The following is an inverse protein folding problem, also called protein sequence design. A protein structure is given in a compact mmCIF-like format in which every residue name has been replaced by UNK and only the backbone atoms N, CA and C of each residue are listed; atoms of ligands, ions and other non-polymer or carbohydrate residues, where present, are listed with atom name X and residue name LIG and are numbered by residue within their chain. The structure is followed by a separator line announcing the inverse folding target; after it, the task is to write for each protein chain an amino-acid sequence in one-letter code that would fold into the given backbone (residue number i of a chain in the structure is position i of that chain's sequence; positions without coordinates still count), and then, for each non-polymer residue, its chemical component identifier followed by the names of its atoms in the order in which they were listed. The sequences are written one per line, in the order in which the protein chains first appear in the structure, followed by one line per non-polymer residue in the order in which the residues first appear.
data_IF_303430185765
#
_entry.id   IF_303430185765
#
_cell.length_a   1.000
_cell.length_b   1.000
_cell.length_c   1.000
_cell.angle_alpha   90.00
_cell.angle_beta   90.00
_cell.angle_gamma   90.00
#
_symmetry.space_group_name_H-M   'P 1'
#
loop_
_entity.id
_entity.type
_entity.pdbx_description
1 polymer ?
#
# COMPACT_ATOMS: atom_id res chain seq x y z
N UNK A 1 0.01 -3.32 -21.09
CA UNK A 1 -0.41 -1.78 -21.16
C UNK A 1 -0.59 -1.45 -19.63
N UNK A 2 -0.62 -0.32 -19.13
CA UNK A 2 -0.32 0.12 -18.16
C UNK A 2 -1.42 1.16 -18.34
N UNK A 3 -2.28 1.51 -17.20
CA UNK A 3 -3.42 2.38 -17.34
C UNK A 3 -3.36 2.84 -16.24
N UNK A 4 -3.55 4.40 -15.86
CA UNK A 4 -4.31 4.56 -14.69
C UNK A 4 -6.26 4.38 -14.26
N UNK A 5 -6.32 3.89 -13.27
CA UNK A 5 -7.70 2.94 -13.47
C UNK A 5 -8.24 4.11 -12.64
N UNK A 6 -9.79 4.11 -12.45
CA UNK A 6 -10.54 4.78 -11.45
C UNK A 6 -10.01 4.34 -10.16
N UNK A 7 -10.27 5.19 -9.41
CA UNK A 7 -9.67 5.11 -8.15
C UNK A 7 -10.91 4.41 -6.95
N UNK A 8 -10.88 2.83 -6.61
CA UNK A 8 -11.59 2.28 -5.97
C UNK A 8 -11.04 2.03 -4.12
N UNK A 9 -11.63 2.66 -3.45
CA UNK A 9 -11.48 2.24 -2.09
C UNK A 9 -11.44 0.57 -1.78
N UNK A 10 -10.33 0.27 -1.00
CA UNK A 10 -10.45 -0.89 -0.79
C UNK A 10 -10.28 -1.19 1.00
N UNK A 11 -10.07 -2.45 1.32
CA UNK A 11 -9.97 -2.81 2.52
C UNK A 11 -8.77 -2.54 3.54
N UNK A 12 -7.82 -2.79 1.54
CA UNK A 12 -6.15 -2.49 1.86
C UNK A 12 -5.61 -1.27 1.24
N UNK A 13 -6.64 -0.22 2.22
CA UNK A 13 -6.11 1.33 1.67
C UNK A 13 -4.81 1.69 1.35
N UNK A 14 -3.61 1.38 2.24
CA UNK A 14 -2.39 2.02 1.59
C UNK A 14 -1.94 1.28 0.26
N UNK A 15 -2.90 0.30 -0.52
CA UNK A 15 -2.50 0.14 -1.66
C UNK A 15 -3.43 0.43 -2.47
N UNK A 16 -4.45 1.29 -2.31
CA UNK A 16 -5.63 2.21 -3.46
C UNK A 16 -4.00 3.03 -3.90
N UNK A 17 -3.54 2.62 -4.73
CA UNK A 17 -2.60 3.62 -5.90
C UNK A 17 -3.00 3.71 -7.23
N UNK A 18 -3.16 4.80 -7.71
CA UNK A 18 -3.31 5.46 -9.53
C UNK A 18 -1.76 5.17 -9.56
N UNK A 19 -1.08 6.11 -9.03
CA UNK A 19 0.54 6.25 -9.88
C UNK A 19 1.14 5.17 -9.02
N UNK A 20 2.05 4.22 -9.33
CA UNK A 20 2.73 3.52 -9.20
C UNK A 20 4.60 4.54 -8.89
N UNK A 21 4.67 5.06 -8.02
CA UNK A 21 5.68 5.71 -8.08
C UNK A 21 7.02 5.10 -8.14
N UNK A 22 7.19 4.23 -8.04
CA UNK A 22 8.47 3.35 -7.64
C UNK A 22 8.40 2.54 -9.26
N UNK A 23 7.58 2.29 -10.59
CA UNK A 23 7.57 1.33 -11.50
C UNK A 23 8.34 1.95 -12.27
N UNK A 24 9.08 3.43 -12.28
CA UNK A 24 10.23 3.43 -13.17
C UNK A 24 11.39 3.12 -12.92
N UNK A 25 11.88 2.74 -11.31
CA UNK A 25 13.21 2.17 -11.17
C UNK A 25 12.65 0.66 -11.25
N UNK A 26 11.35 0.19 -11.41
CA UNK A 26 11.65 -1.19 -12.35
C UNK A 26 12.17 -1.03 -13.38
N UNK A 27 11.00 -0.28 -14.44
CA UNK A 27 11.48 0.21 -16.00
C UNK A 27 13.02 0.45 -16.30
N UNK A 28 13.57 0.99 -15.14
CA UNK A 28 14.75 1.34 -15.44
C UNK A 28 15.92 -0.05 -15.49
N UNK A 29 15.42 -0.93 -14.09
CA UNK A 29 16.49 -1.96 -13.79
C UNK A 29 16.23 -3.05 -14.93
N UNK A 30 15.29 -3.25 -15.70
CA UNK A 30 14.77 -3.97 -16.52
C UNK A 30 15.21 -3.66 -17.79
N UNK A 31 15.32 -2.51 -18.14
CA UNK A 31 15.72 -1.90 -19.25
C UNK A 31 17.72 -1.37 -19.57
N UNK A 32 18.41 -2.36 -18.43
CA UNK A 32 20.18 -2.64 -18.24
C UNK A 32 20.33 -0.92 -18.83
N UNK A 33 19.36 -0.12 -17.51
CA UNK A 33 19.85 1.04 -17.03
C UNK A 33 19.81 2.04 -18.16
N UNK A 34 18.58 1.50 -19.26
CA UNK A 34 18.54 2.74 -20.37
C UNK A 34 17.64 3.57 -20.35
N UNK A 35 18.40 5.01 -19.62
CA UNK A 35 17.91 6.44 -18.71
C UNK A 35 17.03 7.17 -20.01
N UNK A 36 17.51 6.85 -21.16
CA UNK A 36 16.87 7.68 -22.24
C UNK A 36 15.62 6.88 -22.96
N UNK A 37 15.25 5.44 -23.07
CA UNK A 37 14.12 4.87 -22.71
C UNK A 37 12.90 5.29 -21.61
N UNK A 38 13.46 4.96 -20.68
CA UNK A 38 12.49 5.41 -19.26
C UNK A 38 12.45 6.79 -19.39
N UNK A 39 13.13 7.96 -19.45
CA UNK A 39 12.71 9.18 -19.36
C UNK A 39 11.21 9.42 -20.86
N UNK A 40 11.82 8.54 -21.69
CA UNK A 40 10.78 8.53 -23.00
C UNK A 40 9.10 7.95 -22.56
N UNK A 41 9.22 6.74 -21.63
CA UNK A 41 8.06 5.99 -21.23
C UNK A 41 7.43 6.81 -20.49
N UNK A 42 8.48 7.78 -19.11
CA UNK A 42 7.69 8.46 -18.05
C UNK A 42 7.02 9.50 -18.92
N UNK A 43 7.56 10.08 -19.61
CA UNK A 43 6.80 11.89 -20.38
C UNK A 43 5.41 10.88 -21.36
N UNK A 44 5.54 9.94 -21.79
CA UNK A 44 4.25 9.23 -22.32
C UNK A 44 3.15 8.95 -21.33
N UNK A 45 3.59 8.52 -20.29
CA UNK A 45 2.36 8.41 -19.33
C UNK A 45 2.11 9.31 -18.76
N UNK A 46 2.99 10.38 -18.08
CA UNK A 46 2.10 11.51 -18.24
C UNK A 46 1.37 12.74 -19.59
N UNK A 47 1.95 12.46 -20.44
CA UNK A 47 0.67 12.72 -21.03
C UNK A 47 -0.32 12.23 -21.40
N UNK A 48 -0.67 10.97 -21.74
CA UNK A 48 -1.22 9.85 -22.29
C UNK A 48 -2.18 9.21 -20.93
N UNK A 49 -1.67 9.43 -20.01
CA UNK A 49 -2.45 8.96 -18.94
C UNK A 49 -2.28 7.08 -19.08
N UNK A 50 -1.24 6.49 -19.64
CA UNK A 50 -1.44 5.22 -19.94
C UNK A 50 0.29 4.67 -21.03
N UNK A 51 0.59 3.93 -20.74
CA UNK A 51 1.99 3.41 -21.04
C UNK A 51 1.94 2.11 -21.31
N UNK A 52 2.15 2.01 -22.91
CA UNK A 52 2.40 0.39 -23.47
C UNK A 52 4.16 -0.29 -23.11
N UNK A 53 4.25 -0.59 -22.29
CA UNK A 53 5.76 -1.31 -22.44
C UNK A 53 6.24 -1.98 -23.68
N UNK A 54 7.32 -1.61 -24.04
CA UNK A 54 8.17 -2.29 -25.05
C UNK A 54 7.94 -4.04 -24.99
N UNK A 55 7.77 -4.55 -26.10
CA UNK A 55 7.87 -6.17 -25.79
C UNK A 55 8.97 -6.77 -25.19
N UNK A 56 10.25 -6.70 -25.52
CA UNK A 56 11.45 -7.11 -25.35
C UNK A 56 11.11 -7.05 -23.45
N UNK A 57 11.17 -5.57 -22.99
CA UNK A 57 10.68 -4.88 -21.57
C UNK A 57 9.80 -5.73 -20.98
N UNK A 58 8.71 -5.90 -21.64
CA UNK A 58 7.74 -6.92 -20.83
C UNK A 58 8.61 -8.35 -21.15
N UNK A 59 8.62 -8.66 -21.52
CA UNK A 59 8.74 -10.14 -21.67
C UNK A 59 9.72 -10.29 -20.46
N UNK A 60 10.74 -10.00 -20.53
CA UNK A 60 12.20 -9.40 -19.31
C UNK A 60 11.25 -9.53 -17.95
N UNK A 61 10.55 -8.75 -17.58
CA UNK A 61 9.50 -8.44 -16.18
C UNK A 61 8.96 -9.64 -16.06
N UNK A 62 8.32 -10.05 -17.01
CA UNK A 62 7.07 -11.16 -17.30
C UNK A 62 8.26 -13.09 -16.35
N UNK A 63 9.51 -12.43 -16.66
CA UNK A 63 10.42 -14.00 -16.45
C UNK A 63 10.65 -13.69 -14.63
N UNK A 64 10.23 -12.70 -14.35
CA UNK A 64 10.79 -12.85 -13.12
C UNK A 64 9.53 -11.89 -12.18
N UNK A 65 8.56 -11.27 -12.80
CA UNK A 65 7.52 -10.68 -11.38
C UNK A 65 6.14 -11.50 -11.91
N UNK A 66 5.27 -11.71 -11.58
CA UNK A 66 3.78 -12.03 -11.95
C UNK A 66 2.94 -11.49 -10.81
N UNK A 67 2.05 -10.53 -11.52
CA UNK A 67 0.81 -9.88 -10.81
C UNK A 67 -0.11 -10.61 -10.76
N UNK A 68 -1.68 -10.16 -10.03
CA UNK A 68 -2.94 -10.61 -9.83
C UNK A 68 -3.34 -9.47 -9.36
N UNK A 69 -4.54 -9.65 -9.39
CA UNK A 69 -6.00 -8.96 -8.30
C UNK A 69 -6.83 -9.89 -8.12
N UNK A 70 -6.65 -9.80 -6.55
CA UNK A 70 -7.55 -9.75 -5.39
C UNK A 70 -8.43 -9.14 -5.23
N UNK A 71 -9.99 -9.70 -4.82
CA UNK A 71 -11.09 -8.69 -4.50
C UNK A 71 -11.03 -8.41 -3.34
N UNK A 72 -12.07 -7.60 -2.63
CA UNK A 72 -12.44 -7.25 -0.93
C UNK A 72 -12.80 -8.53 -0.35
N UNK A 73 -13.79 -9.50 -1.05
CA UNK A 73 -14.53 -10.22 -0.59
C UNK A 73 -13.33 -11.61 0.07
N UNK A 74 -12.88 -12.02 -1.88
CA UNK A 74 -11.63 -12.88 -1.41
C UNK A 74 -10.64 -12.63 -0.23
N UNK A 75 -9.97 -10.97 -0.01
CA UNK A 75 -9.19 -10.98 1.19
C UNK A 75 -10.36 -11.13 2.54
N UNK A 76 -11.35 -11.06 2.45
CA UNK A 76 -12.20 -10.98 3.97
C UNK A 76 -12.29 -12.91 4.12
N UNK A 77 -12.35 -13.38 2.52
CA UNK A 77 -12.61 -14.84 3.01
C UNK A 77 -11.23 -15.09 3.58
N UNK A 78 -10.09 -14.94 2.76
CA UNK A 78 -9.07 -15.58 3.24
C UNK A 78 -8.69 -14.95 4.72
N UNK A 79 -8.82 -13.95 4.99
CA UNK A 79 -8.67 -13.27 6.79
C UNK A 79 -9.82 -14.43 7.69
N UNK A 80 -10.15 -14.66 7.14
CA UNK A 80 -11.24 -15.73 8.29
C UNK A 80 -11.07 -17.17 8.18
N UNK A 81 -10.29 -17.93 6.67
CA UNK A 81 -10.17 -19.05 6.76
C UNK A 81 -8.91 -19.36 7.76
N UNK A 82 -7.58 -18.19 7.27
CA UNK A 82 -6.02 -18.17 8.05
C UNK A 82 -6.68 -18.02 10.29
N UNK A 83 -7.56 -17.22 10.02
CA UNK A 83 -8.16 -17.21 11.50
C UNK A 83 -8.23 -18.62 11.84
N UNK A 84 -9.46 -18.96 11.39
CA UNK A 84 -10.46 -20.55 11.65
C UNK A 84 -9.02 -21.71 11.97
N UNK A 85 -8.28 -21.98 10.74
CA UNK A 85 -7.91 -22.91 10.40
C UNK A 85 -6.32 -22.91 11.06
N UNK A 86 -5.68 -21.94 11.16
CA UNK A 86 -4.14 -21.10 11.88
C UNK A 86 -4.30 -20.30 12.99
N UNK A 87 -5.54 -19.71 13.57
CA UNK A 87 -5.73 -18.67 14.62
C UNK A 87 -4.59 -17.87 14.58
N UNK A 88 -4.21 -17.78 13.50
CA UNK A 88 -3.33 -16.15 12.58
C UNK A 88 -4.44 -15.52 11.96
N UNK A 89 -4.23 -13.77 12.53
CA UNK A 89 -4.51 -13.02 12.27
C UNK A 89 -4.04 -12.14 11.61
N UNK A 90 -4.28 -11.97 10.00
CA UNK A 90 -3.84 -11.32 8.66
C UNK A 90 -4.47 -9.98 9.06
N UNK A 91 -3.57 -8.97 8.70
CA UNK A 91 -3.87 -7.46 8.27
C UNK A 91 -4.99 -7.65 6.70
N UNK A 92 -5.66 -7.24 6.07
CA UNK A 92 -6.25 -7.02 4.70
C UNK A 92 -4.55 -7.02 3.84
N UNK A 93 -3.85 -6.27 3.95
CA UNK A 93 -3.02 -6.35 3.11
C UNK A 93 -1.78 -7.43 3.01
N UNK A 94 -2.18 -8.16 3.73
CA UNK A 94 -0.93 -9.53 4.42
C UNK A 94 -1.65 -10.55 3.25
N UNK A 95 -3.47 -10.50 3.58
CA UNK A 95 -4.15 -11.47 3.20
C UNK A 95 -4.16 -11.39 1.91
N UNK A 96 -4.57 -10.30 1.08
CA UNK A 96 -4.08 -10.09 -0.43
C UNK A 96 -2.88 -10.68 -1.08
N UNK A 97 -1.60 -10.65 -0.43
CA UNK A 97 -0.81 -11.87 -0.83
C UNK A 97 -1.12 -13.54 -0.49
N UNK A 98 -1.55 -13.81 0.87
CA UNK A 98 -1.55 -14.56 1.31
C UNK A 98 -2.97 -15.45 0.21
N UNK A 99 -3.96 -14.71 -0.50
CA UNK A 99 -5.21 -15.21 -1.66
C UNK A 99 -4.39 -16.22 -2.44
N UNK A 100 -3.54 -14.92 -2.95
CA UNK A 100 -2.77 -15.83 -4.17
C UNK A 100 -1.98 -17.04 -4.32
N UNK A 101 -1.30 -17.14 -3.33
CA UNK A 101 -0.39 -18.12 -2.91
C UNK A 101 -1.71 -19.40 -2.77
N UNK A 102 -2.66 -19.13 -2.16
CA UNK A 102 -3.68 -20.06 -1.65
C UNK A 102 -4.31 -20.75 -2.71
N UNK A 103 -4.76 -19.42 -3.62
CA UNK A 103 -5.26 -19.85 -5.03
C UNK A 103 -4.59 -20.83 -5.79
N UNK A 104 -3.35 -20.73 -6.16
CA UNK A 104 -1.94 -21.58 -6.59
C UNK A 104 -2.38 -22.76 -5.71
N UNK A 105 -2.40 -22.68 -4.59
CA UNK A 105 -2.08 -24.41 -4.03
C UNK A 105 -3.22 -25.03 -4.17
N UNK A 106 -4.31 -24.36 -4.41
CA UNK A 106 -5.84 -25.07 -4.44
C UNK A 106 -5.92 -25.53 -5.95
N UNK A 107 -5.18 -24.58 -6.85
CA UNK A 107 -5.42 -24.84 -8.40
C UNK A 107 -4.60 -25.86 -9.00
N UNK A 108 -3.14 -26.11 -8.08
CA UNK A 108 -2.31 -26.41 -8.85
C UNK A 108 -1.87 -27.44 -7.54
N UNK A 109 -1.01 -28.95 -8.20
CA UNK A 109 -0.91 -29.81 -7.70
C UNK A 109 0.38 -29.60 -6.83
N UNK A 110 0.67 -28.75 -5.77
CA UNK A 110 1.59 -28.65 -4.94
C UNK A 110 2.28 -27.92 -5.05
N UNK A 111 2.25 -26.40 -4.62
CA UNK A 111 3.70 -25.16 -4.71
C UNK A 111 5.06 -25.87 -4.46
N UNK A 112 5.85 -26.57 -5.11
CA UNK A 112 7.07 -27.17 -4.85
C UNK A 112 8.13 -26.86 -3.90
N UNK A 113 8.08 -25.07 -4.08
CA UNK A 113 8.52 -24.05 -3.66
C UNK A 113 8.34 -23.19 -2.42
N UNK A 114 8.80 -23.19 -1.21
CA UNK A 114 8.36 -22.67 -0.39
C UNK A 114 8.26 -21.26 -0.70
N UNK A 115 7.42 -20.91 0.01
CA UNK A 115 6.55 -19.65 -0.64
C UNK A 115 6.17 -18.64 0.69
N UNK A 116 6.88 -17.55 0.91
CA UNK A 116 6.91 -16.45 2.05
C UNK A 116 6.03 -15.27 1.61
N UNK A 117 5.36 -15.01 2.61
CA UNK A 117 4.12 -13.90 2.28
C UNK A 117 4.46 -12.79 3.30
N UNK A 118 4.89 -11.23 2.73
CA UNK A 118 5.20 -10.44 3.29
C UNK A 118 4.40 -9.89 4.22
N UNK A 119 3.82 -10.17 5.46
CA UNK A 119 3.09 -9.10 6.18
C UNK A 119 3.73 -7.85 6.88
N UNK A 120 2.80 -6.46 5.99
CA UNK A 120 3.35 -5.30 5.49
C UNK A 120 2.79 -4.63 6.87
N UNK A 121 1.73 -5.32 7.43
CA UNK A 121 1.45 -4.45 8.77
C UNK A 121 0.95 -5.57 9.98
N UNK A 122 0.12 -4.69 10.87
CA UNK A 122 0.06 -5.60 11.79
C UNK A 122 -2.05 -4.99 11.91
N UNK A 123 -3.12 -6.50 12.29
CA UNK A 123 -4.28 -6.59 11.90
C UNK A 123 -4.77 -5.40 12.68
N UNK A 124 -3.80 -4.89 13.87
CA UNK A 124 -4.61 -3.88 14.90
C UNK A 124 -4.94 -2.30 14.34
N UNK A 125 -4.46 -2.22 12.85
CA UNK A 125 -4.42 -1.24 12.29
C UNK A 125 -5.79 -1.20 11.61
N UNK A 126 -6.72 -2.37 11.86
CA UNK A 126 -7.61 -2.33 10.34
C UNK A 126 -8.80 -3.31 11.14
N UNK A 127 -9.18 -2.73 12.28
CA UNK A 127 -10.17 -3.29 13.07
C UNK A 127 -11.39 -3.76 12.19
N UNK A 128 -11.48 -2.65 11.18
CA UNK A 128 -12.94 -2.33 10.22
C UNK A 128 -12.50 -3.68 9.49
N UNK A 129 -11.42 -4.05 8.70
CA UNK A 129 -11.88 -5.19 8.05
C UNK A 129 -11.57 -6.25 8.67
N UNK A 130 -11.26 -6.83 10.26
CA UNK A 130 -11.04 -7.49 11.33
C UNK A 130 -12.55 -7.93 11.40
N UNK A 131 -13.14 -6.78 11.87
CA UNK A 131 -14.87 -6.88 11.94
C UNK A 131 -15.51 -7.47 10.85
N UNK A 132 -15.18 -7.00 9.53
CA UNK A 132 -15.85 -7.27 8.62
C UNK A 132 -15.70 -9.07 8.09
N UNK A 133 -14.71 -9.33 8.25
CA UNK A 133 -14.17 -10.74 7.99
C UNK A 133 -14.90 -11.55 9.27
N UNK A 134 -16.20 -10.91 10.01
CA UNK A 134 -16.48 -12.04 11.05
C UNK A 134 -15.85 -12.26 12.09
N UNK A 135 -14.82 -11.54 12.48
CA UNK A 135 -13.28 -12.28 13.64
C UNK A 135 -13.89 -11.24 14.26
N UNK A 136 -14.25 -11.78 15.35
CA UNK A 136 -14.45 -11.08 16.89
C UNK A 136 -12.83 -11.52 17.47
N UNK A 137 -12.24 -9.67 18.18
CA UNK A 137 -10.72 -9.73 18.77
C UNK A 137 -11.06 -8.39 19.54
N UNK A 138 -11.21 -8.39 20.68
CA UNK A 138 -10.59 -7.38 21.69
C UNK A 138 -9.85 -6.54 21.23
N UNK A 139 -9.59 -5.56 21.17
CA UNK A 139 -8.42 -4.58 20.87
C UNK A 139 -7.55 -4.88 22.29
N UNK A 140 -6.02 -4.62 22.02
CA UNK A 140 -5.28 -4.62 23.14
C UNK A 140 -6.04 -3.30 24.33
N UNK A 141 -5.56 -3.14 25.59
CA UNK A 141 -6.10 -1.98 26.23
C UNK A 141 -5.69 -0.58 25.87
N UNK A 142 -4.14 -0.90 25.45
CA UNK A 142 -2.89 0.60 25.00
C UNK A 142 -4.05 1.21 23.91
N UNK A 143 -3.88 -0.23 23.02
CA UNK A 143 -4.68 0.32 21.39
C UNK A 143 -6.23 0.88 21.32
N UNK A 144 -6.75 -0.04 22.77
CA UNK A 144 -7.98 1.59 22.67
C UNK A 144 -8.26 2.49 23.21
N UNK A 145 -7.30 2.69 24.50
CA UNK A 145 -6.94 4.13 24.83
C UNK A 145 -6.70 5.32 23.68
N UNK A 146 -5.52 4.36 22.81
CA UNK A 146 -5.35 5.76 21.93
C UNK A 146 -6.32 6.30 21.05
N UNK A 147 -7.46 5.02 20.34
CA UNK A 147 -8.67 5.38 20.22
C UNK A 147 -9.36 6.53 19.99
N UNK A 148 -9.36 6.96 21.35
CA UNK A 148 -10.50 7.84 22.01
C UNK A 148 -9.12 8.79 22.80
N UNK A 149 -8.01 9.18 22.52
CA UNK A 149 -6.99 10.04 22.64
C UNK A 149 -7.24 11.06 21.71
N UNK A 150 -7.41 12.23 23.09
CA UNK A 150 -7.19 13.71 22.15
C UNK A 150 -6.53 13.68 20.99
N UNK A 151 -6.77 14.34 19.61
CA UNK A 151 -6.36 14.58 18.36
C UNK A 151 -5.71 15.94 18.28
N UNK A 152 -4.48 16.13 18.07
CA UNK A 152 -3.65 17.06 17.58
C UNK A 152 -3.64 17.72 16.17
N UNK A 153 -4.26 17.93 15.33
CA UNK A 153 -4.11 18.80 14.19
C UNK A 153 -4.60 20.62 14.26
N UNK A 154 -4.41 20.60 13.12
CA UNK A 154 -4.95 22.01 12.35
C UNK A 154 -5.34 21.53 11.29
N UNK A 155 -7.09 22.11 10.76
CA UNK A 155 -7.81 21.85 9.72
C UNK A 155 -7.66 22.47 9.40
N UNK A 156 -7.47 22.24 7.99
CA UNK A 156 -7.48 22.76 6.43
C UNK A 156 -8.64 22.87 5.48
N UNK A 157 -9.16 23.86 5.43
CA UNK A 157 -10.03 23.86 4.32
C UNK A 157 -9.47 24.05 2.17
N UNK A 158 -9.83 23.17 1.81
CA UNK A 158 -9.84 23.39 0.49
C UNK A 158 -10.44 24.77 -0.19
N UNK A 159 -9.20 25.43 -0.67
CA UNK A 159 -9.16 27.06 -1.43
C UNK A 159 -8.01 27.90 -0.80
N UNK A 160 -7.85 27.35 0.73
CA UNK A 160 -6.49 28.51 1.73
C UNK A 160 -5.69 27.93 1.26
N UNK A 161 -4.70 28.95 1.04
CA UNK A 161 -2.89 29.06 0.99
C UNK A 161 -2.40 28.38 1.67
N UNK A 162 -2.96 26.64 1.53
CA UNK A 162 -1.77 25.49 2.18
C UNK A 162 -0.26 25.84 2.23
N UNK A 163 0.35 26.32 1.40
CA UNK A 163 1.77 26.78 1.72
C UNK A 163 2.37 27.83 2.26
N UNK A 164 1.46 28.73 2.24
CA UNK A 164 1.35 29.87 3.11
C UNK A 164 1.39 29.60 4.89
N UNK A 165 0.36 28.54 4.69
CA UNK A 165 0.15 28.22 6.50
C UNK A 165 1.22 26.85 6.47
N UNK A 166 1.25 26.19 5.95
CA UNK A 166 2.39 25.09 6.38
C UNK A 166 3.45 26.02 6.37
N UNK A 167 4.18 27.00 5.84
CA UNK A 167 5.46 27.81 6.23
C UNK A 167 5.38 28.60 7.08
N UNK A 168 4.61 28.98 7.55
CA UNK A 168 4.15 29.86 9.09
C UNK A 168 4.05 28.75 10.19
N UNK A 169 3.48 27.61 9.93
CA UNK A 169 3.41 26.54 10.89
C UNK A 169 4.89 26.06 11.17
N UNK A 170 5.84 25.95 10.15
CA UNK A 170 7.51 25.26 10.23
C UNK A 170 7.96 26.32 10.76
N UNK A 171 7.79 27.54 10.50
CA UNK A 171 8.60 28.81 11.11
C UNK A 171 8.29 28.57 12.86
N UNK A 172 7.06 28.86 13.22
CA UNK A 172 6.79 28.97 14.65
C UNK A 172 6.92 27.40 15.47
N UNK A 173 7.14 25.99 14.65
CA UNK A 173 7.88 25.05 15.17
C UNK A 173 9.16 25.30 15.83
N UNK A 174 9.53 25.83 14.54
CA UNK A 174 11.22 25.66 14.81
C UNK A 174 11.90 27.49 15.71
N UNK A 175 11.12 27.84 15.76
CA UNK A 175 11.46 29.35 16.79
C UNK A 175 10.91 29.13 18.17
N UNK A 176 9.91 28.01 18.58
CA UNK A 176 9.54 27.77 19.29
C UNK A 176 10.79 26.78 20.18
N UNK A 177 11.30 25.24 18.95
CA UNK A 177 12.07 24.82 19.38
C UNK A 177 13.46 25.52 19.96
N UNK A 178 13.90 26.04 19.42
CA UNK A 178 15.42 27.41 19.50
C UNK A 178 15.30 27.75 20.72
N UNK A 179 14.15 28.71 21.42
CA UNK A 179 13.95 28.93 22.30
C UNK A 179 13.68 28.01 23.61
N UNK A 180 12.97 27.15 23.62
CA UNK A 180 13.42 26.26 24.32
C UNK A 180 14.80 26.01 24.69
N UNK A 181 15.45 25.85 23.84
CA UNK A 181 16.76 24.99 23.88
C UNK A 181 17.78 26.10 24.62
N UNK A 182 17.57 27.55 24.67
CA UNK A 182 18.25 28.30 25.39
C UNK A 182 18.58 28.26 26.52
N UNK A 183 17.10 27.88 26.99
CA UNK A 183 16.87 28.03 28.56
C UNK A 183 16.94 27.04 29.39
N UNK A 184 17.58 26.36 29.10
CA UNK A 184 19.04 24.88 30.03
C UNK A 184 20.14 25.02 29.68
#
# INVERSE_FOLDING_TARGET
MLYLAMFVHTLSSAMDIEVPYNLERLLLLFSDMNYELVDSLMKEFEEKNSLMIPEDLREKMCDVISSTSVSCDQTLQTMKECWTEHQYLLCPHTAVGVTVVWDQRHNSTVLKTPTVCVATASPAKFCEAVKAAGIEMPLPPQLAQLLTSPTRYTEMKKGEDWDQILRTMIKDISEKRSNTAMVH
#
